data_IF_151668301566
#
_entry.id   IF_151668301566
#
_cell.length_a   1.000
_cell.length_b   1.000
_cell.length_c   1.000
_cell.angle_alpha   90.00
_cell.angle_beta   90.00
_cell.angle_gamma   90.00
#
_symmetry.space_group_name_H-M   'P 1'
#
loop_
_entity.id
_entity.type
_entity.pdbx_description
1 polymer ?
#
# COMPACT_ATOMS: atom_id res chain seq x y z
N UNK A 1 29.92 -38.60 12.37
CA UNK A 1 29.98 -37.16 11.99
C UNK A 1 28.67 -36.57 11.36
N UNK A 2 27.88 -35.37 11.39
CA UNK A 2 26.39 -34.99 11.16
C UNK A 2 27.30 -33.93 9.55
N UNK A 3 27.17 -34.44 8.02
CA UNK A 3 28.26 -33.23 7.07
C UNK A 3 27.04 -32.13 6.93
N UNK A 4 28.01 -31.48 6.86
CA UNK A 4 27.93 -30.11 6.54
C UNK A 4 26.68 -30.21 5.51
N UNK A 5 26.80 -31.38 4.25
CA UNK A 5 25.84 -30.99 3.45
C UNK A 5 24.88 -31.62 3.79
N UNK A 6 23.97 -33.02 4.97
CA UNK A 6 23.16 -33.05 5.53
C UNK A 6 22.28 -32.18 6.44
N UNK A 7 23.24 -31.03 7.24
CA UNK A 7 22.51 -29.88 7.47
C UNK A 7 22.33 -28.93 6.69
N UNK A 8 22.79 -28.85 5.91
CA UNK A 8 22.28 -27.67 4.68
C UNK A 8 21.20 -28.05 3.86
N UNK A 9 21.24 -29.31 3.59
CA UNK A 9 19.30 -30.31 3.26
C UNK A 9 18.77 -30.42 3.91
N UNK A 10 18.45 -30.49 5.06
CA UNK A 10 17.33 -30.06 6.33
C UNK A 10 17.21 -29.02 6.71
N UNK A 11 18.07 -27.64 6.51
CA UNK A 11 17.79 -26.47 6.60
C UNK A 11 17.09 -26.17 4.96
N UNK A 12 17.24 -26.68 3.85
CA UNK A 12 16.85 -26.28 2.41
C UNK A 12 15.22 -26.51 2.83
N UNK A 13 15.28 -28.03 3.51
CA UNK A 13 13.18 -28.85 3.33
C UNK A 13 12.81 -27.35 4.23
N UNK A 14 13.44 -27.22 5.72
CA UNK A 14 13.08 -26.13 6.34
C UNK A 14 12.60 -24.74 5.99
N UNK A 15 13.50 -24.59 5.10
CA UNK A 15 13.02 -22.74 4.23
C UNK A 15 12.09 -23.73 3.07
N UNK A 16 11.92 -24.58 2.52
CA UNK A 16 10.76 -25.07 1.57
C UNK A 16 9.53 -25.08 2.53
N UNK A 17 9.44 -25.73 3.56
CA UNK A 17 8.33 -25.89 4.65
C UNK A 17 7.86 -24.26 4.90
N UNK A 18 8.92 -23.68 5.54
CA UNK A 18 8.27 -22.09 5.90
C UNK A 18 8.18 -21.39 4.33
N UNK A 19 8.46 -21.62 3.33
CA UNK A 19 7.90 -20.84 2.30
C UNK A 19 6.36 -21.04 1.85
N UNK A 20 6.29 -22.42 2.12
CA UNK A 20 4.87 -23.03 1.71
C UNK A 20 3.86 -22.30 2.94
N UNK A 21 4.28 -21.89 4.25
CA UNK A 21 3.74 -21.31 5.64
C UNK A 21 2.96 -20.16 4.92
N UNK A 22 4.58 -19.23 4.41
CA UNK A 22 4.41 -17.91 4.00
C UNK A 22 3.11 -17.73 2.79
N UNK A 23 2.76 -18.79 1.97
CA UNK A 23 1.90 -18.90 1.12
C UNK A 23 0.55 -19.13 1.32
N UNK A 24 0.68 -20.04 2.35
CA UNK A 24 -0.90 -20.56 3.21
C UNK A 24 -1.33 -19.00 3.78
N UNK A 25 -0.18 -17.82 4.87
CA UNK A 25 -0.56 -17.27 5.58
C UNK A 25 -1.10 -15.64 4.77
N UNK A 26 -0.38 -15.77 3.13
CA UNK A 26 -0.87 -14.53 2.47
C UNK A 26 -2.34 -14.91 1.99
N UNK A 27 -2.81 -16.30 1.64
CA UNK A 27 -3.99 -16.10 1.41
C UNK A 27 -4.73 -16.02 1.80
N UNK A 28 -4.86 -16.46 3.30
CA UNK A 28 -5.54 -15.93 4.61
C UNK A 28 -5.78 -14.47 4.73
N UNK A 29 -4.55 -14.05 4.23
CA UNK A 29 -4.43 -12.53 4.93
C UNK A 29 -5.61 -11.59 3.84
N UNK A 30 -5.20 -12.25 2.17
CA UNK A 30 -5.83 -11.51 1.14
C UNK A 30 -7.67 -11.28 1.64
N UNK A 31 -7.95 -13.06 1.83
CA UNK A 31 -9.17 -13.67 2.39
C UNK A 31 -9.99 -12.39 3.56
N UNK A 32 -9.53 -12.31 4.52
CA UNK A 32 -9.36 -11.54 5.46
C UNK A 32 -9.58 -9.85 5.56
N UNK A 33 -8.32 -9.28 4.33
CA UNK A 33 -8.39 -8.00 3.46
C UNK A 33 -9.33 -7.56 3.28
N UNK A 34 -10.20 -8.70 2.03
CA UNK A 34 -11.35 -8.73 1.40
C UNK A 34 -12.76 -8.79 2.47
N UNK A 35 -12.63 -9.41 3.29
CA UNK A 35 -14.04 -9.23 3.97
C UNK A 35 -13.56 -8.17 5.01
N UNK A 36 -12.82 -7.45 5.33
CA UNK A 36 -12.59 -5.97 5.91
C UNK A 36 -13.13 -4.87 4.97
N UNK A 37 -12.83 -4.98 3.95
CA UNK A 37 -13.02 -4.18 2.59
C UNK A 37 -14.59 -4.76 2.40
N UNK A 38 -15.12 -5.65 2.13
CA UNK A 38 -16.67 -5.54 2.44
C UNK A 38 -17.25 -4.86 3.38
N UNK A 39 -16.95 -5.20 4.64
CA UNK A 39 -17.34 -4.81 6.32
C UNK A 39 -17.08 -3.11 5.92
N UNK A 40 -16.00 -2.42 5.50
CA UNK A 40 -16.11 -1.23 5.39
C UNK A 40 -16.88 -0.57 4.15
N UNK A 41 -17.23 -1.15 3.29
CA UNK A 41 -18.03 -0.60 2.27
C UNK A 41 -19.19 -0.70 2.81
N UNK A 42 -20.01 -1.65 3.74
CA UNK A 42 -21.38 -2.01 3.90
C UNK A 42 -21.20 -0.55 4.79
N UNK A 43 -20.72 -0.19 5.80
CA UNK A 43 -20.37 0.68 6.65
C UNK A 43 -20.87 2.14 5.83
N UNK A 44 -19.64 2.18 4.99
CA UNK A 44 -20.08 3.63 3.94
C UNK A 44 -21.53 3.54 3.25
N UNK A 45 -21.58 2.74 2.82
CA UNK A 45 -23.20 2.61 2.00
C UNK A 45 -24.60 2.55 3.07
N UNK A 46 -23.90 2.66 4.43
CA UNK A 46 -25.44 2.68 5.46
C UNK A 46 -25.07 4.30 5.58
N UNK A 47 -23.75 4.78 6.28
CA UNK A 47 -23.96 5.77 6.03
C UNK A 47 -24.47 7.21 4.95
N UNK A 48 -23.88 5.99 3.73
CA UNK A 48 -24.20 7.34 2.04
C UNK A 48 -26.03 7.49 2.31
N UNK A 49 -26.66 6.11 2.78
CA UNK A 49 -28.23 5.52 3.03
C UNK A 49 -28.86 6.65 3.89
N UNK A 50 -28.35 6.49 4.92
CA UNK A 50 -28.70 7.79 6.33
C UNK A 50 -28.22 9.24 6.08
N UNK A 51 -27.34 9.71 5.14
CA UNK A 51 -27.22 10.73 4.69
C UNK A 51 -28.32 11.32 3.44
N UNK A 52 -28.34 10.75 2.40
CA UNK A 52 -29.70 10.61 1.77
C UNK A 52 -31.01 10.83 2.12
N UNK A 53 -31.61 9.79 3.10
CA UNK A 53 -32.58 9.86 4.19
C UNK A 53 -32.61 11.53 4.63
N UNK A 54 -31.85 11.62 5.64
CA UNK A 54 -32.27 12.49 6.43
C UNK A 54 -31.31 14.07 5.27
N UNK A 55 -31.19 14.10 4.02
CA UNK A 55 -31.06 15.14 3.25
C UNK A 55 -32.79 15.44 2.30
N UNK A 56 -33.29 14.21 2.10
CA UNK A 56 -34.89 14.22 1.53
C UNK A 56 -36.04 14.57 2.46
N UNK A 57 -35.56 14.41 4.02
CA UNK A 57 -36.16 14.73 4.82
C UNK A 57 -35.99 16.30 5.47
N UNK A 58 -34.74 17.04 5.02
CA UNK A 58 -34.35 18.19 5.35
C UNK A 58 -34.21 18.29 6.83
N UNK A 59 -34.00 17.62 7.22
CA UNK A 59 -33.50 17.15 8.79
C UNK A 59 -31.72 16.81 9.14
N UNK A 60 -31.54 18.13 9.27
CA UNK A 60 -30.40 17.95 9.19
C UNK A 60 -29.38 17.38 10.86
N UNK A 61 -30.37 17.26 11.98
CA UNK A 61 -29.95 16.15 13.38
C UNK A 61 -31.15 15.69 13.60
N UNK A 62 -31.01 14.17 14.29
CA UNK A 62 -31.64 13.67 14.89
C UNK A 62 -30.81 13.37 15.67
N UNK A 63 -31.67 13.32 17.30
CA UNK A 63 -31.41 12.95 18.84
C UNK A 63 -32.19 11.91 18.63
N UNK A 64 -31.31 10.47 18.86
CA UNK A 64 -31.94 9.93 19.27
C UNK A 64 -31.80 9.59 21.12
N UNK A 65 -31.95 8.62 21.73
CA UNK A 65 -31.87 8.18 23.42
C UNK A 65 -30.81 7.88 23.42
N UNK A 66 -29.81 7.22 22.32
CA UNK A 66 -28.66 6.58 22.96
C UNK A 66 -27.52 7.66 22.17
N UNK A 67 -27.92 7.86 20.69
CA UNK A 67 -27.00 8.11 19.85
C UNK A 67 -27.54 9.12 18.96
N UNK A 68 -26.71 10.68 18.97
CA UNK A 68 -27.39 11.56 17.73
C UNK A 68 -26.79 11.70 16.08
N UNK A 69 -27.33 11.76 15.76
CA UNK A 69 -27.34 10.99 14.31
C UNK A 69 -26.76 13.21 13.30
N UNK A 70 -26.37 13.55 13.31
CA UNK A 70 -26.19 15.09 12.51
C UNK A 70 -25.24 15.12 11.19
N UNK A 71 -25.58 15.55 10.80
CA UNK A 71 -25.09 16.44 9.16
C UNK A 71 -23.69 17.20 9.28
N UNK A 72 -22.74 17.26 9.28
CA UNK A 72 -21.83 18.31 9.74
C UNK A 72 -20.87 18.69 8.19
N UNK A 73 -20.64 19.75 8.08
CA UNK A 73 -19.69 20.24 6.79
C UNK A 73 -18.54 19.57 6.93
N UNK A 74 -18.01 18.87 6.22
CA UNK A 74 -16.60 18.19 5.98
C UNK A 74 -15.33 19.79 6.01
N UNK A 75 -14.46 19.63 6.16
CA UNK A 75 -13.46 20.90 5.91
C UNK A 75 -13.22 20.65 4.34
N UNK A 76 -13.16 22.15 3.98
CA UNK A 76 -12.85 22.55 2.35
C UNK A 76 -11.84 21.58 2.28
N UNK A 77 -12.38 20.41 0.92
CA UNK A 77 -11.00 20.26 -0.23
C UNK A 77 -10.99 21.20 -1.27
N UNK A 78 -9.99 21.09 -1.54
CA UNK A 78 -9.69 21.76 -2.66
C UNK A 78 -9.73 20.66 -3.98
N UNK A 79 -10.66 20.70 -5.19
CA UNK A 79 -10.77 19.82 -6.24
C UNK A 79 -10.02 20.32 -7.56
N UNK A 80 -8.81 20.00 -8.02
CA UNK A 80 -7.79 20.81 -8.90
C UNK A 80 -8.04 20.30 -10.31
N UNK A 81 -8.68 20.66 -11.22
CA UNK A 81 -9.31 20.25 -12.39
C UNK A 81 -8.04 19.74 -13.21
N UNK A 82 -8.06 19.04 -14.21
CA UNK A 82 -6.47 18.73 -15.27
C UNK A 82 -6.40 20.08 -15.57
N UNK A 83 -7.41 20.62 -16.12
CA UNK A 83 -6.97 22.51 -16.45
C UNK A 83 -6.34 23.52 -15.61
N UNK A 84 -6.37 23.28 -14.70
CA UNK A 84 -6.27 24.44 -13.53
C UNK A 84 -5.27 24.88 -13.85
N UNK A 85 -5.08 26.15 -13.93
CA UNK A 85 -3.62 26.92 -13.89
C UNK A 85 -3.45 27.41 -12.53
N UNK A 86 -2.75 26.50 -11.70
CA UNK A 86 -1.89 26.54 -10.48
C UNK A 86 -1.09 27.51 -10.79
N UNK A 87 -1.44 28.96 -9.42
CA UNK A 87 0.00 29.63 -9.53
C UNK A 87 1.06 29.02 -8.93
N UNK A 88 2.17 28.93 -9.78
CA UNK A 88 3.72 28.43 -8.82
C UNK A 88 4.11 28.59 -7.88
N UNK A 89 3.29 29.25 -7.09
CA UNK A 89 3.47 29.82 -5.41
C UNK A 89 2.90 28.41 -4.61
N UNK A 90 1.84 27.76 -5.47
CA UNK A 90 1.42 26.45 -4.96
C UNK A 90 2.14 25.72 -5.10
N UNK A 91 3.03 25.73 -6.27
CA UNK A 91 3.63 24.26 -6.81
C UNK A 91 4.96 23.73 -6.26
N UNK A 92 4.89 23.00 -5.53
CA UNK A 92 6.09 21.83 -5.15
C UNK A 92 6.93 21.68 -5.94
N UNK A 93 7.77 21.81 -6.64
CA UNK A 93 8.52 21.42 -7.49
C UNK A 93 9.48 20.04 -6.94
N UNK A 94 9.02 18.84 -7.31
CA UNK A 94 9.31 17.56 -6.96
C UNK A 94 11.09 17.49 -7.99
N UNK A 95 11.98 17.13 -6.74
CA UNK A 95 13.25 16.82 -7.61
C UNK A 95 13.02 15.25 -8.23
N UNK A 96 14.04 15.37 -9.62
CA UNK A 96 14.74 14.25 -10.71
C UNK A 96 14.16 12.88 -9.56
N UNK A 97 13.10 11.98 -10.08
CA UNK A 97 13.63 10.76 -10.07
C UNK A 97 14.41 9.97 -10.03
N UNK A 98 15.52 9.54 -9.81
CA UNK A 98 16.97 8.76 -10.28
C UNK A 98 16.12 7.42 -10.55
N UNK A 99 16.25 6.95 -12.15
CA UNK A 99 16.23 5.74 -12.29
C UNK A 99 17.00 5.07 -12.19
N UNK A 100 17.13 4.53 -11.33
CA UNK A 100 18.26 3.47 -10.41
C UNK A 100 18.30 2.31 -11.36
N UNK A 101 16.97 2.05 -12.25
CA UNK A 101 17.93 0.72 -13.10
C UNK A 101 18.29 0.76 -14.35
N UNK A 102 17.82 1.84 -15.00
CA UNK A 102 19.12 2.66 -16.01
C UNK A 102 20.45 2.76 -15.83
N UNK A 103 20.11 3.52 -14.53
CA UNK A 103 22.15 4.00 -14.23
C UNK A 103 22.38 2.84 -13.51
N UNK A 104 21.61 1.50 -13.07
CA UNK A 104 22.66 0.68 -12.93
C UNK A 104 23.27 -0.40 -14.05
N UNK A 105 22.57 0.00 -15.41
CA UNK A 105 22.83 -0.32 -16.46
C UNK A 105 23.83 0.06 -17.29
N UNK A 106 23.87 1.25 -17.16
CA UNK A 106 24.37 2.23 -17.73
C UNK A 106 26.51 2.00 -16.85
N UNK A 107 26.32 1.69 -15.21
CA UNK A 107 27.17 1.11 -14.20
C UNK A 107 27.51 0.35 -14.95
N UNK A 108 26.78 -0.97 -15.03
CA UNK A 108 27.35 -1.98 -15.95
C UNK A 108 27.82 -1.97 -17.32
N UNK A 109 27.43 -1.55 -18.16
CA UNK A 109 27.83 -0.96 -19.55
C UNK A 109 28.99 -0.24 -19.39
N UNK A 110 29.90 0.22 -18.32
CA UNK A 110 31.02 0.96 -18.33
C UNK A 110 31.39 2.45 -17.82
N UNK A 111 29.87 2.91 -17.86
CA UNK A 111 30.11 4.05 -17.58
C UNK A 111 30.26 4.21 -16.18
N UNK A 112 31.40 5.37 -15.52
CA UNK A 112 31.53 5.22 -14.13
C UNK A 112 31.37 6.88 -14.39
N UNK A 113 30.65 7.10 -13.16
CA UNK A 113 30.05 8.01 -12.46
C UNK A 113 30.76 8.48 -11.42
N UNK A 114 31.50 9.62 -10.86
CA UNK A 114 31.55 9.85 -9.62
C UNK A 114 30.94 9.93 -8.57
N UNK A 115 31.01 8.83 -7.46
CA UNK A 115 30.01 8.47 -6.49
C UNK A 115 29.22 7.51 -6.20
N UNK A 116 29.41 6.57 -7.49
CA UNK A 116 27.92 5.40 -7.56
C UNK A 116 29.41 4.01 -7.59
N UNK A 117 28.89 3.50 -6.12
CA UNK A 117 29.58 2.54 -5.99
C UNK A 117 28.34 1.30 -6.06
N UNK A 118 29.24 -0.02 -6.97
CA UNK A 118 28.63 -1.09 -7.16
C UNK A 118 28.45 -2.09 -6.31
N UNK A 119 27.83 -2.42 -5.13
CA UNK A 119 28.25 -3.41 -4.22
C UNK A 119 27.07 -4.23 -4.62
N UNK A 120 27.88 -5.41 -4.53
CA UNK A 120 26.68 -7.22 -4.86
C UNK A 120 26.95 -8.14 -3.71
N UNK A 121 26.05 -8.79 -3.44
CA UNK A 121 25.97 -9.98 -2.04
C UNK A 121 25.19 -10.75 -2.48
N UNK A 122 25.90 -11.57 -2.01
CA UNK A 122 25.22 -13.18 -2.53
C UNK A 122 24.63 -13.72 -1.12
N UNK A 123 23.70 -14.54 -1.78
CA UNK A 123 22.35 -15.25 -0.86
C UNK A 123 22.36 -16.59 -1.48
N UNK A 124 22.35 -17.47 -1.06
CA UNK A 124 22.20 -19.21 -1.19
C UNK A 124 20.52 -19.11 -1.83
N UNK A 125 20.54 -19.92 -2.46
CA UNK A 125 19.36 -20.49 -3.63
C UNK A 125 19.13 -21.56 -3.60
N UNK A 126 17.96 -22.04 -3.21
CA UNK A 126 17.65 -23.29 -3.59
C UNK A 126 16.43 -23.45 -4.30
N UNK A 127 16.84 -24.91 -5.29
CA UNK A 127 15.68 -25.18 -6.54
C UNK A 127 15.04 -25.91 -6.13
#
# INVERSE_FOLDING_TARGET
EESIQDKAQNIALLIKNLEADTEAIKLEEKRLAERRRAVENNCKSLKDYLYQQMTLLEVKRIKGTIVTVGIQKNPASLDIAEDAVIPPEYMIPQEPKIDRKTLLAAVKDGLQWDGITLTQKESVRIR
#
